data_IF_854470982548
#
_entry.id   IF_854470982548
#
_cell.length_a   1.000
_cell.length_b   1.000
_cell.length_c   1.000
_cell.angle_alpha   90.00
_cell.angle_beta   90.00
_cell.angle_gamma   90.00
#
_symmetry.space_group_name_H-M   'P 1'
#
loop_
_entity.id
_entity.type
_entity.pdbx_description
1 polymer ?
#
# COMPACT_ATOMS: atom_id res chain seq x y z
N UNK A 1 10.43 0.10 -14.00
CA UNK A 1 9.52 0.75 -13.45
C UNK A 1 8.15 -0.07 -12.34
N UNK A 2 8.00 -0.06 -11.10
CA UNK A 2 7.25 -0.83 -10.41
C UNK A 2 5.56 -0.16 -10.35
N UNK A 3 4.66 -0.57 -10.68
CA UNK A 3 3.31 0.40 -10.35
C UNK A 3 2.52 -0.50 -9.25
N UNK A 4 2.18 0.16 -7.94
CA UNK A 4 1.47 -0.19 -7.14
C UNK A 4 0.05 0.58 -7.59
N UNK A 5 -1.24 -0.19 -6.84
CA UNK A 5 -2.47 -0.63 -6.67
C UNK A 5 -3.18 0.00 -5.90
N UNK A 6 -4.16 0.06 -5.48
CA UNK A 6 -4.82 0.01 -4.36
C UNK A 6 -5.48 -1.44 -5.25
N UNK A 7 -6.07 -2.69 -4.12
CA UNK A 7 -6.64 -3.45 -4.45
C UNK A 7 -7.89 -3.42 -4.04
N UNK A 8 -9.38 -3.96 -4.85
CA UNK A 8 -10.35 -4.35 -4.36
C UNK A 8 -10.35 -5.85 -4.43
N UNK A 9 -11.09 -6.63 -3.16
CA UNK A 9 -11.28 -7.92 -2.85
C UNK A 9 -12.71 -8.30 -2.35
N UNK A 10 -13.10 -9.60 -2.54
CA UNK A 10 -14.57 -9.81 -2.06
C UNK A 10 -14.24 -11.28 -1.57
N UNK A 11 -15.02 -11.46 -0.49
CA UNK A 11 -15.26 -12.52 0.15
C UNK A 11 -15.72 -13.60 -0.26
N UNK A 12 -16.10 -15.13 0.02
CA UNK A 12 -17.15 -15.83 -0.82
C UNK A 12 -18.62 -15.37 0.25
N UNK A 13 -19.32 -15.74 -0.43
CA UNK A 13 -20.56 -15.33 0.24
C UNK A 13 -20.78 -13.82 0.01
N UNK A 14 -19.79 -13.06 0.46
CA UNK A 14 -19.85 -11.32 0.44
C UNK A 14 -20.49 -10.39 -0.94
N UNK A 15 -21.50 -9.95 -1.39
CA UNK A 15 -22.01 -8.90 -2.02
C UNK A 15 -21.54 -7.59 -2.11
N UNK A 16 -20.64 -7.22 -1.11
CA UNK A 16 -19.53 -6.02 -1.59
C UNK A 16 -18.05 -6.20 -1.58
N UNK A 17 -17.96 -5.70 -2.30
CA UNK A 17 -15.96 -5.29 -2.61
C UNK A 17 -15.64 -4.44 -1.14
N UNK A 18 -14.75 -4.80 -0.82
CA UNK A 18 -13.73 -4.13 -0.23
C UNK A 18 -12.16 -3.49 -0.49
N UNK A 19 -12.09 -2.75 -0.12
CA UNK A 19 -10.67 -1.69 -0.60
C UNK A 19 -9.71 -2.17 0.19
N UNK A 20 -8.16 -2.40 -0.13
CA UNK A 20 -7.15 -2.37 1.00
C UNK A 20 -6.58 -0.46 0.70
N UNK A 21 -6.52 -0.80 2.37
CA UNK A 21 -5.86 0.81 2.73
C UNK A 21 -4.25 0.78 2.55
N UNK A 22 -4.03 -0.09 1.82
CA UNK A 22 -2.62 -0.12 1.61
C UNK A 22 -2.53 -0.35 -0.54
N UNK A 23 -1.43 0.49 -0.77
CA UNK A 23 -0.92 0.42 -2.26
C UNK A 23 -0.07 -0.56 -1.97
N UNK A 24 0.19 -1.37 -2.94
CA UNK A 24 1.03 -2.85 -3.14
C UNK A 24 1.29 -3.35 -4.83
N UNK A 25 2.06 -3.42 -5.30
CA UNK A 25 2.38 -4.41 -6.34
C UNK A 25 1.62 -5.48 -6.47
N UNK A 26 1.48 -6.06 -7.79
CA UNK A 26 1.33 -7.66 -7.82
C UNK A 26 1.69 -8.63 -7.09
N UNK A 27 2.90 -8.72 -6.81
CA UNK A 27 3.59 -9.71 -6.11
C UNK A 27 3.23 -9.82 -4.82
N UNK A 28 3.29 -8.34 -4.02
CA UNK A 28 2.95 -8.11 -2.56
C UNK A 28 1.60 -8.24 -2.47
N UNK A 29 0.47 -7.75 -3.62
CA UNK A 29 -0.52 -8.32 -3.42
C UNK A 29 -0.84 -9.68 -3.11
N UNK A 30 -0.56 -10.78 -4.26
CA UNK A 30 -0.38 -11.77 -3.83
C UNK A 30 -0.10 -12.49 -2.75
N UNK A 31 1.29 -12.38 -2.32
CA UNK A 31 1.61 -12.60 -0.77
C UNK A 31 0.43 -12.20 0.12
N UNK A 32 0.11 -10.90 -0.06
CA UNK A 32 -0.73 -10.37 1.31
C UNK A 32 -1.88 -11.36 1.18
N UNK A 33 -2.75 -11.63 0.16
CA UNK A 33 -4.06 -12.14 -0.70
C UNK A 33 -3.98 -13.90 0.41
N UNK A 34 -2.96 -14.18 -0.03
CA UNK A 34 -2.68 -15.82 -0.05
C UNK A 34 -2.95 -16.15 1.91
N UNK A 35 -2.28 -14.78 2.22
CA UNK A 35 -1.91 -15.33 4.14
C UNK A 35 -3.44 -14.70 4.57
N UNK A 36 -3.80 -13.01 4.33
CA UNK A 36 -4.74 -12.61 4.90
C UNK A 36 -6.59 -13.08 4.66
N UNK A 37 -6.42 -13.56 3.12
CA UNK A 37 -7.63 -13.83 2.78
C UNK A 37 -7.48 -14.92 1.52
N UNK A 38 -7.26 -15.96 1.50
CA UNK A 38 -6.85 -16.94 0.91
C UNK A 38 -7.64 -17.39 -0.56
N UNK A 39 -9.48 -16.86 0.04
CA UNK A 39 -10.31 -17.12 -0.85
C UNK A 39 -11.17 -16.19 -1.24
N UNK A 40 -10.46 -14.88 -1.31
CA UNK A 40 -11.08 -13.79 -1.74
C UNK A 40 -10.86 -13.78 -3.03
N UNK A 41 -11.35 -13.17 -3.98
CA UNK A 41 -11.22 -12.79 -5.31
C UNK A 41 -10.99 -11.19 -4.94
N UNK A 42 -9.78 -10.58 -5.74
CA UNK A 42 -9.13 -9.28 -5.94
C UNK A 42 -8.59 -8.70 -6.98
N UNK A 43 -8.95 -7.51 -7.39
CA UNK A 43 -8.40 -6.69 -8.60
C UNK A 43 -8.13 -5.36 -8.70
N UNK A 44 -6.67 -4.83 -8.71
CA UNK A 44 -6.55 -3.80 -8.90
C UNK A 44 -7.48 -2.69 -8.90
N UNK A 45 -7.49 -1.50 -8.55
CA UNK A 45 -8.01 -0.87 -8.50
C UNK A 45 -6.99 0.66 -9.82
N UNK A 46 -7.40 0.47 -10.59
CA UNK A 46 -6.51 1.51 -11.47
C UNK A 46 -6.97 3.17 -11.34
N UNK A 47 -8.32 3.57 -10.70
CA UNK A 47 -8.27 5.38 -10.51
C UNK A 47 -6.94 5.57 -9.21
N UNK A 48 -6.05 4.43 -8.64
CA UNK A 48 -5.14 4.96 -7.60
C UNK A 48 -3.93 4.18 -7.94
N UNK A 49 -4.12 4.20 -9.36
CA UNK A 49 -2.82 2.77 -9.47
C UNK A 49 -1.36 4.31 -9.48
N UNK A 50 -0.05 3.99 -9.25
CA UNK A 50 0.78 5.25 -8.83
C UNK A 50 2.63 4.10 -9.53
N UNK A 51 3.26 5.01 -10.32
CA UNK A 51 4.13 4.01 -10.55
C UNK A 51 5.43 4.41 -9.46
N UNK A 52 5.46 3.77 -9.21
CA UNK A 52 7.31 3.64 -8.40
C UNK A 52 8.51 3.80 -8.93
N UNK A 53 9.22 4.54 -9.85
CA UNK A 53 10.03 4.70 -10.64
C UNK A 53 11.66 5.01 -9.59
N UNK A 54 12.43 3.66 -9.59
CA UNK A 54 13.30 3.92 -8.81
C UNK A 54 13.44 4.02 -6.84
N UNK A 55 13.97 3.95 -6.39
CA UNK A 55 14.36 4.30 -5.18
C UNK A 55 14.42 5.60 -4.93
N UNK A 56 13.33 6.47 -4.77
CA UNK A 56 13.55 7.80 -4.20
C UNK A 56 14.88 8.00 -3.59
N UNK A 57 15.74 7.83 -3.52
CA UNK A 57 17.09 8.47 -2.77
C UNK A 57 17.39 9.71 -2.43
N UNK A 58 15.87 10.35 -2.17
CA UNK A 58 16.05 11.85 -1.94
C UNK A 58 14.55 12.39 -0.98
N UNK A 59 14.68 11.13 0.03
CA UNK A 59 13.01 11.30 0.75
C UNK A 59 14.15 12.07 2.05
N UNK A 60 14.87 12.91 1.93
CA UNK A 60 15.15 13.92 2.54
C UNK A 60 13.66 14.59 2.90
N UNK A 61 12.63 14.02 3.35
CA UNK A 61 11.35 14.60 3.82
C UNK A 61 11.90 14.65 5.62
N UNK A 62 11.60 16.21 6.15
CA UNK A 62 11.90 16.29 7.37
C UNK A 62 11.72 15.19 8.14
N UNK A 63 12.86 14.43 8.71
CA UNK A 63 12.94 13.93 9.71
C UNK A 63 12.35 14.85 10.91
N UNK A 64 11.30 15.06 11.09
CA UNK A 64 10.61 14.87 12.22
C UNK A 64 10.64 13.70 13.10
N UNK A 65 11.69 13.18 13.40
CA UNK A 65 12.30 12.33 14.29
C UNK A 65 11.90 13.59 15.19
N UNK A 66 11.02 13.76 16.36
CA UNK A 66 10.87 14.68 17.14
C UNK A 66 11.78 14.28 18.40
N UNK A 67 13.04 15.17 18.25
CA UNK A 67 14.51 15.12 18.90
C UNK A 67 13.89 15.67 20.52
N UNK A 68 14.29 15.00 21.64
CA UNK A 68 13.71 15.55 22.65
C UNK A 68 14.74 17.07 22.89
N UNK A 69 13.40 17.94 23.34
CA UNK A 69 13.87 19.63 23.44
C UNK A 69 15.52 20.11 23.72
N UNK A 70 15.95 20.99 22.95
CA UNK A 70 16.73 22.48 23.74
C UNK A 70 16.20 23.46 22.95
N UNK A 71 15.64 24.12 23.70
CA UNK A 71 15.00 25.45 24.11
C UNK A 71 16.58 26.09 24.10
N UNK A 72 16.79 27.06 23.34
CA UNK A 72 17.73 27.64 23.43
C UNK A 72 17.48 29.10 23.96
N UNK A 73 18.17 29.45 25.15
CA UNK A 73 17.93 30.55 26.01
C UNK A 73 19.13 31.14 26.63
#
# INVERSE_FOLDING_TARGET
MKTIHFYRYQLPGSKRWKQTRHRMDAESARKWFAQFHPTATYKPVEHGAMEIGKPYLGWNGPNNHGGPGTSKH
#
